data_IF_312215493576
#
_entry.id   IF_312215493576
#
_cell.length_a   1.000
_cell.length_b   1.000
_cell.length_c   1.000
_cell.angle_alpha   90.00
_cell.angle_beta   90.00
_cell.angle_gamma   90.00
#
_symmetry.space_group_name_H-M   'P 1'
#
loop_
_entity.id
_entity.type
_entity.pdbx_description
1 polymer ?
#
# COMPACT_ATOMS: atom_id res chain seq x y z
N UNK A 1 -5.39 -5.12 -2.95
CA UNK A 1 -5.05 -6.55 -2.22
C UNK A 1 -4.45 -7.78 -3.15
N UNK A 2 -5.70 -8.12 -4.61
CA UNK A 2 -5.93 -8.87 -5.11
C UNK A 2 -4.39 -9.40 -5.77
N UNK A 3 -4.15 -8.84 -6.54
CA UNK A 3 -2.92 -8.48 -7.37
C UNK A 3 -2.04 -9.24 -6.61
N UNK A 4 -1.59 -8.54 -5.25
CA UNK A 4 -0.63 -9.05 -3.89
C UNK A 4 -0.84 -10.42 -3.56
N UNK A 5 -2.20 -11.00 -3.72
CA UNK A 5 -2.56 -12.17 -2.84
C UNK A 5 -1.89 -13.25 -4.20
N UNK A 6 -2.14 -12.86 -5.61
CA UNK A 6 -2.21 -13.18 -6.61
C UNK A 6 -0.28 -13.91 -6.51
N UNK A 7 0.15 -12.58 -6.59
CA UNK A 7 1.65 -13.23 -6.77
C UNK A 7 2.40 -13.68 -5.60
N UNK A 8 2.04 -13.78 -4.81
CA UNK A 8 2.73 -14.47 -3.18
C UNK A 8 1.94 -15.99 -3.06
N UNK A 9 1.10 -15.87 -3.16
CA UNK A 9 -0.10 -17.27 -4.06
C UNK A 9 1.15 -18.24 -4.72
N UNK A 10 1.26 -17.46 -6.47
CA UNK A 10 2.15 -17.99 -7.65
C UNK A 10 3.48 -18.34 -6.97
N UNK A 11 4.04 -17.42 -6.21
CA UNK A 11 5.89 -17.43 -5.54
C UNK A 11 6.15 -18.10 -4.73
N UNK A 12 5.26 -18.50 -3.44
CA UNK A 12 5.39 -18.87 -2.64
C UNK A 12 4.70 -20.32 -2.63
N UNK A 13 4.18 -20.69 -3.59
CA UNK A 13 3.20 -22.04 -3.88
C UNK A 13 2.29 -22.60 -2.99
N UNK A 14 1.45 -21.58 -2.21
CA UNK A 14 0.58 -21.53 -1.51
C UNK A 14 -1.17 -21.17 -1.92
N UNK A 15 -2.20 -21.57 -1.29
CA UNK A 15 -2.86 -21.10 -1.81
C UNK A 15 -3.52 -19.99 -1.71
N UNK A 16 -4.66 -19.14 -2.23
CA UNK A 16 -4.89 -17.92 -2.49
C UNK A 16 -5.26 -17.44 -0.91
N UNK A 17 -5.88 -18.25 -0.19
CA UNK A 17 -6.67 -17.91 0.77
C UNK A 17 -5.25 -18.21 1.77
N UNK A 18 -3.92 -18.95 1.97
CA UNK A 18 -2.92 -18.70 2.83
C UNK A 18 -2.01 -17.60 2.44
N UNK A 19 -2.04 -17.39 1.13
CA UNK A 19 -1.25 -16.16 0.97
C UNK A 19 -2.34 -14.83 1.30
N UNK A 20 -3.52 -14.77 1.50
CA UNK A 20 -4.27 -13.46 1.86
C UNK A 20 -3.86 -13.63 3.41
N UNK A 21 -3.85 -14.10 4.55
CA UNK A 21 -3.63 -14.76 6.08
C UNK A 21 -1.82 -13.84 5.94
N UNK A 22 -1.02 -14.42 5.35
CA UNK A 22 0.51 -14.16 5.06
C UNK A 22 0.81 -13.10 5.14
N UNK A 23 -0.35 -11.82 3.65
CA UNK A 23 -0.27 -10.64 3.47
C UNK A 23 -0.95 -9.82 4.20
N UNK A 24 -1.76 -10.09 5.62
CA UNK A 24 -2.43 -9.24 6.35
C UNK A 24 -0.94 -9.83 7.55
N UNK A 25 -1.03 -10.70 7.78
CA UNK A 25 0.44 -10.85 8.78
C UNK A 25 1.56 -10.04 8.95
N UNK A 26 2.11 -10.21 7.59
CA UNK A 26 3.12 -9.23 7.05
C UNK A 26 3.04 -7.53 7.03
N UNK A 27 1.85 -7.42 6.77
CA UNK A 27 0.78 -5.89 6.80
C UNK A 27 0.92 -5.53 8.28
N UNK A 28 0.57 -6.16 9.20
CA UNK A 28 0.50 -6.19 10.55
C UNK A 28 1.75 -5.99 11.21
N UNK A 29 2.63 -6.78 11.34
CA UNK A 29 3.53 -6.42 11.09
C UNK A 29 4.79 -5.16 10.96
N UNK A 30 4.64 -4.90 9.61
CA UNK A 30 4.87 -3.57 9.27
C UNK A 30 4.31 -2.55 9.39
N UNK A 31 2.85 -2.25 10.17
CA UNK A 31 2.61 -1.29 10.80
C UNK A 31 3.05 -1.10 11.97
N UNK A 32 3.05 -1.91 13.00
CA UNK A 32 3.52 -2.20 14.26
C UNK A 32 5.10 -1.58 14.32
N UNK A 33 5.75 -1.78 13.29
CA UNK A 33 7.36 -1.35 13.16
C UNK A 33 7.68 -0.37 12.75
N UNK A 34 6.67 0.37 11.81
CA UNK A 34 6.35 1.84 10.79
C UNK A 34 5.98 3.22 12.04
N UNK A 35 6.66 3.80 11.73
CA UNK A 35 6.25 5.20 12.20
C UNK A 35 4.35 5.65 12.21
N UNK A 36 3.68 5.96 12.66
CA UNK A 36 2.73 6.05 11.78
C UNK A 36 2.13 7.00 11.47
N UNK A 37 2.45 8.09 10.71
CA UNK A 37 2.61 8.81 9.22
C UNK A 37 2.97 7.75 7.82
N UNK A 38 3.71 6.26 7.95
CA UNK A 38 4.19 5.91 7.26
C UNK A 38 3.23 4.16 6.49
N UNK A 39 2.75 4.52 7.76
CA UNK A 39 1.37 3.37 7.89
C UNK A 39 0.17 3.37 6.95
N UNK A 40 0.05 4.69 7.23
CA UNK A 40 -1.11 4.97 6.29
C UNK A 40 -1.02 4.73 5.00
N UNK A 41 0.43 4.85 4.71
CA UNK A 41 0.63 4.56 3.16
C UNK A 41 0.95 2.80 2.56
N UNK A 42 1.18 2.14 3.69
CA UNK A 42 1.10 0.66 3.66
C UNK A 42 -0.47 0.27 3.29
N UNK A 43 -1.33 0.69 4.60
CA UNK A 43 -2.83 0.44 4.09
C UNK A 43 -3.78 0.76 3.00
N UNK A 44 -3.21 1.84 2.51
CA UNK A 44 -3.79 2.75 0.92
C UNK A 44 -3.36 2.02 0.10
N UNK A 45 -2.50 1.23 0.13
CA UNK A 45 -2.00 0.72 -0.65
C UNK A 45 -2.33 -0.96 -0.92
N UNK A 46 -2.05 -1.70 0.34
CA UNK A 46 -2.79 -2.85 0.40
C UNK A 46 -4.54 -2.99 0.17
N UNK A 47 -5.15 -1.81 0.54
CA UNK A 47 -6.58 -1.52 0.01
C UNK A 47 -6.93 -1.33 -1.38
N UNK A 48 -5.92 -0.78 -2.37
CA UNK A 48 -5.86 -0.56 -3.38
C UNK A 48 -6.18 0.76 -3.90
N UNK A 49 -6.69 1.28 -1.90
CA UNK A 49 -6.83 3.39 -2.44
C UNK A 49 -5.39 3.80 -2.85
N UNK A 50 -4.60 3.07 -3.86
CA UNK A 50 -3.35 3.47 -4.11
C UNK A 50 -4.08 4.47 -5.80
N UNK A 51 -5.38 5.20 -5.08
CA UNK A 51 -6.31 5.78 -5.97
C UNK A 51 -5.35 6.99 -6.41
N UNK A 52 -5.64 7.19 -7.95
CA UNK A 52 -4.84 8.23 -8.80
C UNK A 52 -5.19 9.55 -8.41
N UNK A 53 -6.39 9.75 -7.12
CA UNK A 53 -6.17 11.14 -6.66
C UNK A 53 -5.61 11.69 -5.55
N UNK A 54 -4.58 10.70 -4.77
CA UNK A 54 -3.89 10.94 -3.94
C UNK A 54 -2.39 11.14 -4.55
N UNK A 55 -2.14 11.00 -5.39
CA UNK A 55 -0.75 11.00 -6.41
C UNK A 55 -1.03 12.51 -6.89
N UNK A 56 -2.10 12.41 -7.54
CA UNK A 56 -2.59 13.71 -8.43
C UNK A 56 -2.40 14.93 -7.14
N UNK A 57 -3.35 14.71 -5.98
CA UNK A 57 -3.30 15.74 -4.83
C UNK A 57 -2.03 15.92 -4.54
N UNK A 58 -0.81 14.97 -4.13
CA UNK A 58 0.20 15.13 -3.83
C UNK A 58 1.21 15.80 -4.70
N UNK A 59 1.10 15.66 -6.16
CA UNK A 59 1.43 16.05 -7.14
C UNK A 59 0.89 17.55 -7.54
N UNK A 60 -0.80 18.05 -7.18
CA UNK A 60 -0.88 19.33 -6.90
C UNK A 60 -0.64 19.97 -6.03
N UNK A 61 -0.06 19.43 -5.13
CA UNK A 61 0.05 20.43 -3.81
C UNK A 61 2.07 20.78 -3.92
N UNK A 62 2.79 20.08 -4.76
CA UNK A 62 3.81 20.05 -4.98
C UNK A 62 4.36 21.06 -6.20
N UNK A 63 3.37 20.86 -6.97
CA UNK A 63 2.90 22.09 -8.17
C UNK A 63 2.64 23.64 -7.46
N UNK A 64 1.76 23.43 -6.79
CA UNK A 64 1.07 24.85 -6.30
C UNK A 64 2.79 25.53 -5.28
N UNK A 65 3.74 24.73 -5.14
CA UNK A 65 4.63 25.28 -4.27
C UNK A 65 5.65 25.77 -5.32
N UNK A 66 6.10 25.27 -6.37
CA UNK A 66 6.79 25.31 -6.98
C UNK A 66 6.38 26.69 -7.86
N UNK A 67 5.13 26.55 -8.17
CA UNK A 67 4.09 27.49 -9.30
C UNK A 67 4.51 28.94 -8.23
N UNK A 68 4.65 29.08 -7.28
CA UNK A 68 4.51 30.43 -6.76
C UNK A 68 5.65 30.99 -6.15
N UNK A 69 6.67 31.64 -7.00
CA UNK A 69 7.41 32.95 -7.13
C UNK A 69 6.99 33.88 -7.64
#
# INVERSE_FOLDING_TARGET
MEEIVKMVSEKAGITEDQAKIAVQVVAGILKDRMPDAMATHVDSYLKGEGDAGNLGDMAGKLGGLFGKK
#
